data_IF_126935898504
#
_entry.id   IF_126935898504
#
_cell.length_a   1.000
_cell.length_b   1.000
_cell.length_c   1.000
_cell.angle_alpha   90.00
_cell.angle_beta   90.00
_cell.angle_gamma   90.00
#
_symmetry.space_group_name_H-M   'P 1'
#
loop_
_entity.id
_entity.type
_entity.pdbx_description
1 polymer ?
#
# COMPACT_ATOMS: atom_id res chain seq x y z
N UNK A 1 18.83 -12.95 18.42
CA UNK A 1 19.75 -11.73 17.29
C UNK A 1 19.39 -10.51 17.19
N UNK A 2 17.61 -10.44 17.20
CA UNK A 2 16.86 -9.08 16.75
C UNK A 2 16.46 -8.70 18.36
N UNK A 3 16.84 -9.30 18.94
CA UNK A 3 16.36 -8.44 20.83
C UNK A 3 17.58 -7.71 21.27
N UNK A 4 18.70 -7.50 20.48
CA UNK A 4 19.67 -6.65 21.41
C UNK A 4 20.51 -5.52 21.40
N UNK A 5 19.39 -5.03 20.13
CA UNK A 5 19.59 -3.69 19.73
C UNK A 5 18.51 -2.93 19.02
N UNK A 6 17.57 -2.49 19.59
CA UNK A 6 16.38 -2.42 19.49
C UNK A 6 16.19 -0.38 19.15
N UNK A 7 17.33 0.09 19.14
CA UNK A 7 17.53 1.15 18.63
C UNK A 7 18.34 0.92 16.84
N UNK A 8 19.25 0.08 16.62
CA UNK A 8 20.01 -0.30 15.51
C UNK A 8 18.41 -0.66 14.64
N UNK A 9 18.26 -1.32 15.22
CA UNK A 9 16.59 -2.38 14.77
C UNK A 9 15.77 -1.12 14.10
N UNK A 10 15.44 -0.33 14.70
CA UNK A 10 14.66 0.81 14.16
C UNK A 10 15.06 1.65 13.21
N UNK A 11 16.84 2.23 13.13
CA UNK A 11 17.47 2.66 12.17
C UNK A 11 17.59 2.26 10.65
N UNK A 12 17.49 0.61 11.06
CA UNK A 12 17.62 0.10 9.73
C UNK A 12 16.17 0.02 8.88
N UNK A 13 15.35 -0.34 10.17
CA UNK A 13 13.71 -0.01 9.48
C UNK A 13 13.11 1.21 9.37
N UNK A 14 13.68 2.24 9.56
CA UNK A 14 13.83 3.73 9.46
C UNK A 14 14.27 3.76 7.91
N UNK A 15 15.73 3.87 7.83
CA UNK A 15 15.93 3.70 6.43
C UNK A 15 15.17 2.93 5.25
N UNK A 16 15.01 1.61 5.26
CA UNK A 16 14.29 0.94 4.23
C UNK A 16 12.89 1.16 4.54
N UNK A 17 11.94 1.72 5.46
CA UNK A 17 11.11 2.16 5.11
C UNK A 17 11.07 3.47 3.94
N UNK A 18 11.76 4.57 4.39
CA UNK A 18 11.88 5.49 3.58
C UNK A 18 12.85 5.59 2.32
N UNK A 19 13.28 4.61 2.30
CA UNK A 19 13.70 4.12 0.88
C UNK A 19 12.78 3.27 0.17
N UNK A 20 11.96 2.68 0.46
CA UNK A 20 10.52 2.19 0.09
C UNK A 20 9.35 2.97 -0.76
N UNK A 21 9.66 4.10 0.76
CA UNK A 21 8.56 5.36 0.05
C UNK A 21 9.04 5.99 -0.95
N UNK A 22 10.20 6.10 -1.19
CA UNK A 22 11.11 6.92 -1.81
C UNK A 22 10.79 6.51 -3.32
N UNK A 23 11.37 5.43 -3.45
CA UNK A 23 11.27 4.15 -4.47
C UNK A 23 9.55 4.21 -5.14
N UNK A 24 8.93 4.42 -4.27
CA UNK A 24 7.51 4.02 -4.47
C UNK A 24 7.10 5.37 -4.88
N UNK A 25 7.44 6.48 -4.46
CA UNK A 25 7.03 7.75 -4.75
C UNK A 25 7.37 8.38 -6.30
N UNK A 26 8.68 7.88 -6.49
CA UNK A 26 9.22 7.91 -8.00
C UNK A 26 8.59 7.22 -8.88
N UNK A 27 8.31 5.56 -8.65
CA UNK A 27 7.56 4.91 -9.26
C UNK A 27 5.99 5.22 -9.89
N UNK A 28 5.36 5.99 -8.64
CA UNK A 28 3.91 6.29 -9.00
C UNK A 28 3.78 7.74 -9.88
N UNK A 29 4.87 8.24 -9.83
CA UNK A 29 5.05 9.65 -10.49
C UNK A 29 5.26 9.53 -12.23
N UNK A 30 6.10 8.07 -12.21
CA UNK A 30 6.90 7.57 -13.36
C UNK A 30 5.54 7.20 -13.98
N UNK A 31 4.88 6.58 -13.34
CA UNK A 31 3.18 5.99 -13.82
C UNK A 31 2.41 6.89 -14.38
N UNK A 32 2.60 8.36 -13.87
CA UNK A 32 1.39 8.86 -13.73
C UNK A 32 2.00 9.81 -14.94
N UNK A 33 3.41 9.70 -15.42
CA UNK A 33 3.95 10.61 -16.82
C UNK A 33 4.07 9.96 -17.85
N UNK A 34 4.14 8.42 -17.54
CA UNK A 34 3.65 7.45 -18.88
C UNK A 34 1.97 7.51 -19.34
N UNK A 35 1.52 7.72 -18.83
CA UNK A 35 -0.55 7.45 -18.64
C UNK A 35 -0.70 8.30 -19.35
N UNK A 36 -1.04 7.44 -20.24
CA UNK A 36 -2.03 8.42 -21.55
C UNK A 36 -4.07 8.65 -20.15
N UNK A 37 -3.87 9.87 -20.44
CA UNK A 37 -4.88 10.36 -18.97
C UNK A 37 -6.20 9.67 -19.86
N UNK A 38 -6.60 9.63 -20.74
CA UNK A 38 -7.80 9.34 -21.74
C UNK A 38 -8.21 7.82 -21.50
N UNK A 39 -7.17 6.87 -21.50
CA UNK A 39 -7.26 5.11 -21.12
C UNK A 39 -7.55 5.14 -19.81
N UNK A 40 -6.37 5.72 -19.04
CA UNK A 40 -6.18 5.80 -17.38
C UNK A 40 -7.58 5.72 -16.94
N UNK A 41 -8.70 7.08 -17.61
CA UNK A 41 -9.99 7.08 -17.21
C UNK A 41 -10.88 6.22 -17.40
N UNK A 42 -10.60 5.70 -18.61
CA UNK A 42 -11.49 4.39 -18.81
C UNK A 42 -11.13 3.29 -18.15
N UNK A 43 -9.96 3.18 -18.25
CA UNK A 43 -9.63 1.64 -17.28
C UNK A 43 -10.06 1.92 -15.93
N UNK A 44 -9.38 3.14 -15.08
CA UNK A 44 -9.96 3.65 -14.06
C UNK A 44 -11.57 3.90 -13.86
N UNK A 45 -12.41 3.83 -14.89
CA UNK A 45 -13.90 3.45 -14.11
C UNK A 45 -14.15 2.14 -14.28
N UNK A 46 -13.84 1.06 -14.80
CA UNK A 46 -13.85 -0.42 -14.61
C UNK A 46 -13.09 -0.79 -13.47
N UNK A 47 -12.06 -0.33 -13.21
CA UNK A 47 -11.09 -0.89 -11.42
C UNK A 47 -11.28 -0.15 -10.77
N UNK A 48 -11.83 0.70 -10.93
CA UNK A 48 -12.42 1.45 -9.21
C UNK A 48 -13.51 1.05 -8.62
N UNK A 49 -14.46 0.28 -9.03
CA UNK A 49 -15.73 -0.38 -8.76
C UNK A 49 -15.18 -1.80 -8.18
N UNK A 50 -14.74 -2.41 -8.76
CA UNK A 50 -13.90 -3.45 -8.74
C UNK A 50 -13.39 -4.06 -7.35
N UNK A 51 -11.68 -2.25 -7.58
CA UNK A 51 -10.86 -2.43 -5.68
C UNK A 51 -11.69 -1.98 -4.79
N UNK A 52 -12.69 -1.25 -4.61
CA UNK A 52 -13.91 -0.49 -3.76
C UNK A 52 -14.47 -1.70 -2.90
N UNK A 53 -15.31 -2.96 -4.24
CA UNK A 53 -15.69 -3.91 -3.41
C UNK A 53 -14.72 -4.78 -2.68
N UNK A 54 -13.47 -5.02 -3.41
CA UNK A 54 -12.04 -5.61 -2.46
C UNK A 54 -12.11 -4.95 -0.93
N UNK A 55 -12.15 -3.41 -1.23
CA UNK A 55 -11.46 -2.78 -0.02
C UNK A 55 -12.68 -3.17 1.17
N UNK A 56 -14.44 -3.16 0.80
CA UNK A 56 -15.06 -3.32 1.28
C UNK A 56 -14.94 -4.96 1.99
N UNK A 57 -14.70 -6.07 1.00
CA UNK A 57 -14.80 -7.21 1.65
C UNK A 57 -13.52 -7.36 2.34
N UNK A 58 -12.36 -6.57 2.48
CA UNK A 58 -11.29 -6.50 3.07
C UNK A 58 -11.70 -5.87 4.76
N UNK A 59 -12.42 -5.02 4.64
CA UNK A 59 -13.21 -4.49 5.90
C UNK A 59 -13.46 -5.03 6.84
N UNK A 60 -14.86 -5.96 5.97
CA UNK A 60 -15.47 -6.88 6.44
C UNK A 60 -15.17 -7.72 7.22
N UNK A 61 -14.00 -8.47 6.35
CA UNK A 61 -13.30 -9.29 6.83
C UNK A 61 -12.36 -9.28 8.42
N UNK A 62 -11.59 -7.61 8.38
CA UNK A 62 -11.46 -7.17 9.54
C UNK A 62 -11.98 -7.09 10.52
N UNK A 63 -13.30 -6.69 10.57
CA UNK A 63 -14.36 -6.58 11.56
C UNK A 63 -14.68 -8.09 11.64
N UNK A 64 -14.75 -9.00 11.46
CA UNK A 64 -15.08 -10.31 11.53
C UNK A 64 -13.56 -10.83 12.31
N UNK A 65 -12.51 -10.91 12.38
CA UNK A 65 -11.43 -11.04 12.26
C UNK A 65 -11.76 -10.54 14.02
N UNK A 66 -11.27 -8.97 14.01
CA UNK A 66 -11.58 -8.24 15.43
C UNK A 66 -12.95 -9.01 16.71
N UNK A 67 -13.83 -9.65 15.82
CA UNK A 67 -15.20 -10.04 16.74
C UNK A 67 -14.82 -11.66 16.96
N UNK A 68 -13.81 -12.37 16.23
CA UNK A 68 -13.67 -13.53 16.53
C UNK A 68 -12.12 -13.82 17.43
N UNK A 69 -10.98 -12.71 17.79
CA UNK A 69 -10.05 -12.98 18.30
C UNK A 69 -9.91 -11.69 19.31
N UNK A 70 -10.79 -11.10 19.63
CA UNK A 70 -11.25 -10.37 20.80
C UNK A 70 -12.68 -11.32 21.50
#
# INVERSE_FOLDING_TARGET
FILLAPEAGRAVQGVLVNTSVTLLTIAMAGVGLSMNLKETFAVGKTLLPFASAVWLVQIILMLVFIKLFV
#
